data_IF_087877282765
#
_entry.id   IF_087877282765
#
_cell.length_a   1.000
_cell.length_b   1.000
_cell.length_c   1.000
_cell.angle_alpha   90.00
_cell.angle_beta   90.00
_cell.angle_gamma   90.00
#
_symmetry.space_group_name_H-M   'P 1'
#
loop_
_entity.id
_entity.type
_entity.pdbx_description
1 polymer ?
#
# COMPACT_ATOMS: atom_id res chain seq x y z
N UNK A 1 -2.25 -4.12 23.52
CA UNK A 1 -2.04 -4.92 22.15
C UNK A 1 -0.50 -5.08 22.16
N UNK A 2 0.06 -6.23 22.31
CA UNK A 2 0.93 -7.01 22.21
C UNK A 2 1.82 -6.51 20.60
N UNK A 3 3.24 -5.93 21.11
CA UNK A 3 4.08 -5.82 19.63
C UNK A 3 4.13 -6.42 18.63
N UNK A 4 3.42 -6.48 17.55
CA UNK A 4 3.39 -7.40 16.13
C UNK A 4 4.77 -7.65 16.26
N UNK A 5 5.48 -8.79 16.38
CA UNK A 5 6.96 -9.18 16.37
C UNK A 5 7.13 -9.38 14.07
N UNK A 6 7.04 -8.34 13.73
CA UNK A 6 7.41 -8.31 12.39
C UNK A 6 8.60 -9.01 12.12
N UNK A 7 9.34 -10.31 11.46
CA UNK A 7 10.71 -10.16 11.62
C UNK A 7 11.21 -9.58 9.96
N UNK A 8 12.48 -9.13 9.92
CA UNK A 8 12.89 -8.75 8.61
C UNK A 8 14.08 -9.50 8.07
N UNK A 9 14.11 -9.84 6.52
CA UNK A 9 15.05 -10.59 6.81
C UNK A 9 15.35 -9.91 5.55
N UNK A 10 16.21 -8.95 5.13
CA UNK A 10 17.26 -8.40 4.06
C UNK A 10 18.26 -9.35 3.35
N UNK A 11 17.48 -8.45 2.02
CA UNK A 11 18.27 -9.76 0.85
C UNK A 11 18.81 -8.68 -0.17
N UNK A 12 19.04 -9.39 -1.60
CA UNK A 12 20.36 -8.02 -2.40
C UNK A 12 19.50 -7.57 -2.93
N UNK A 13 18.33 -7.98 -3.22
CA UNK A 13 17.21 -7.12 -4.22
C UNK A 13 16.22 -6.62 -3.54
N UNK A 14 15.99 -7.43 -2.36
CA UNK A 14 14.24 -7.12 -2.11
C UNK A 14 14.71 -7.13 -0.22
N UNK A 15 13.68 -7.11 0.75
CA UNK A 15 13.20 -7.57 1.99
C UNK A 15 12.65 -7.90 2.05
N UNK A 16 12.87 -9.37 2.93
CA UNK A 16 11.34 -10.26 3.02
C UNK A 16 10.83 -9.62 4.63
N UNK A 17 9.60 -9.87 4.73
CA UNK A 17 8.61 -9.30 5.57
C UNK A 17 8.07 -10.56 5.99
N UNK A 18 8.10 -10.85 7.07
CA UNK A 18 7.63 -12.12 8.07
C UNK A 18 6.28 -11.50 8.89
N UNK A 19 5.16 -11.31 8.48
CA UNK A 19 3.99 -10.60 9.67
C UNK A 19 3.33 -11.62 10.62
N UNK A 20 3.65 -13.20 9.78
CA UNK A 20 3.06 -13.83 10.98
C UNK A 20 3.62 -14.88 10.56
N UNK A 21 3.60 -16.09 11.25
CA UNK A 21 3.98 -17.42 10.97
C UNK A 21 3.26 -18.14 9.76
N UNK A 22 4.65 -17.95 9.09
CA UNK A 22 4.26 -19.05 7.76
C UNK A 22 3.28 -17.51 6.50
N UNK A 23 3.40 -16.59 6.83
CA UNK A 23 2.73 -15.47 6.39
C UNK A 23 4.10 -14.36 5.81
N UNK A 24 5.07 -14.68 5.21
CA UNK A 24 5.81 -14.04 4.14
C UNK A 24 5.00 -13.13 3.42
N UNK A 25 6.07 -12.33 3.00
CA UNK A 25 6.44 -11.17 1.54
C UNK A 25 7.66 -10.46 1.40
N UNK A 26 7.83 -10.26 0.39
CA UNK A 26 8.75 -10.26 -0.53
C UNK A 26 8.35 -9.18 -1.19
N UNK A 27 9.69 -7.50 -0.86
CA UNK A 27 9.59 -5.97 -1.46
C UNK A 27 10.54 -6.08 -1.84
N UNK A 28 10.75 -5.35 -2.49
CA UNK A 28 11.56 -4.89 -3.68
C UNK A 28 12.28 -3.78 -3.61
N UNK A 29 13.66 -3.56 -2.52
CA UNK A 29 13.86 -2.02 -2.47
C UNK A 29 13.55 -0.84 -3.11
N UNK A 30 13.31 -0.98 -4.62
CA UNK A 30 12.95 0.27 -5.32
C UNK A 30 11.22 0.07 -4.99
N UNK A 31 10.91 -0.39 -5.05
CA UNK A 31 9.02 -0.67 -4.32
C UNK A 31 9.11 -0.03 -2.96
N UNK A 32 10.02 -0.15 -1.86
CA UNK A 32 10.12 0.75 -0.70
C UNK A 32 10.28 1.92 -0.95
N UNK A 33 11.41 2.26 -1.48
CA UNK A 33 12.02 3.25 -1.76
C UNK A 33 11.05 4.43 -2.46
N UNK A 34 10.22 3.84 -3.20
CA UNK A 34 9.33 4.51 -4.12
C UNK A 34 7.61 4.70 -3.52
N UNK A 35 7.41 4.16 -2.31
CA UNK A 35 6.36 3.84 -1.54
C UNK A 35 6.70 4.48 -0.52
N UNK A 36 7.51 5.48 -0.29
CA UNK A 36 7.80 5.99 1.06
C UNK A 36 6.44 6.86 1.35
N UNK A 37 6.57 6.70 3.24
CA UNK A 37 5.28 7.88 3.53
C UNK A 37 5.95 8.87 4.38
N UNK A 38 6.97 9.01 4.56
CA UNK A 38 8.10 10.03 5.25
C UNK A 38 8.04 11.55 4.42
N UNK A 39 7.85 13.03 4.80
CA UNK A 39 7.85 14.08 4.61
C UNK A 39 8.51 14.19 2.97
N UNK A 40 9.68 13.36 3.03
CA UNK A 40 10.44 13.11 1.31
C UNK A 40 9.95 13.12 0.86
N UNK A 41 9.06 11.77 1.06
CA UNK A 41 8.36 11.27 0.03
C UNK A 41 6.97 11.18 -0.30
N UNK A 42 6.17 11.74 0.58
CA UNK A 42 4.98 12.22 0.26
C UNK A 42 4.31 13.97 1.41
N UNK A 43 3.72 14.75 0.11
CA UNK A 43 3.33 15.96 0.67
C UNK A 43 2.29 15.79 1.83
N UNK A 44 2.70 16.21 2.90
CA UNK A 44 1.65 16.37 4.28
C UNK A 44 0.34 16.50 4.26
N UNK A 45 0.47 17.81 3.40
CA UNK A 45 -1.59 18.40 2.87
C UNK A 45 -2.03 17.75 1.97
N UNK A 46 -1.40 17.31 0.70
CA UNK A 46 -2.01 17.07 -0.24
C UNK A 46 -1.92 15.26 -0.47
N UNK A 47 -1.16 14.65 0.73
CA UNK A 47 -0.91 13.29 -0.17
C UNK A 47 -0.60 12.52 -1.10
N UNK A 48 -0.03 13.57 -1.99
CA UNK A 48 0.95 13.62 -3.10
C UNK A 48 2.53 12.98 -2.98
N UNK A 49 2.85 12.30 -4.03
CA UNK A 49 3.94 11.58 -4.22
C UNK A 49 5.00 12.94 -4.19
N UNK A 50 6.28 12.89 -3.81
CA UNK A 50 7.11 13.94 -3.85
C UNK A 50 8.47 13.05 -4.62
N UNK A 51 8.13 11.72 -4.73
CA UNK A 51 9.25 10.91 -5.37
C UNK A 51 9.24 10.84 -6.90
N UNK A 52 10.32 11.11 -7.83
CA UNK A 52 9.85 10.73 -9.48
C UNK A 52 10.10 9.25 -9.09
N UNK A 53 8.83 8.27 -9.52
CA UNK A 53 9.11 7.42 -9.63
C UNK A 53 10.62 6.72 -10.78
N UNK A 54 10.24 7.82 -11.78
CA UNK A 54 11.61 6.71 -12.72
C UNK A 54 12.87 7.31 -13.10
N UNK A 55 12.89 8.59 -11.79
CA UNK A 55 14.00 8.62 -11.40
C UNK A 55 15.10 8.20 -10.24
N UNK A 56 14.25 7.32 -9.67
CA UNK A 56 14.84 6.51 -9.16
C UNK A 56 15.90 5.19 -9.58
N UNK A 57 16.87 5.68 -8.51
CA UNK A 57 18.04 4.17 -8.63
C UNK A 57 17.03 2.67 -9.46
N UNK A 58 17.52 2.69 -10.56
CA UNK A 58 16.85 0.87 -10.65
C UNK A 58 17.12 -0.17 -9.53
N UNK A 59 18.42 0.14 -8.61
CA UNK A 59 19.00 -0.93 -7.62
C UNK A 59 19.33 -0.47 -5.94
N UNK A 60 18.22 0.72 -5.90
CA UNK A 60 18.88 1.56 -4.54
C UNK A 60 18.77 0.29 -3.47
N UNK A 61 20.10 0.90 -3.03
CA UNK A 61 20.82 0.20 -1.82
C UNK A 61 20.54 0.07 -0.52
N UNK A 62 19.98 -0.52 0.58
CA UNK A 62 19.70 -0.05 1.75
C UNK A 62 21.12 -0.27 2.51
N UNK A 63 21.30 0.49 3.52
CA UNK A 63 22.36 0.35 4.66
C UNK A 63 21.69 0.01 5.80
N UNK A 64 20.53 -0.12 6.06
CA UNK A 64 19.82 -0.69 7.04
C UNK A 64 18.44 -0.53 7.15
N UNK A 65 17.88 -1.31 7.47
CA UNK A 65 16.21 -1.33 7.62
C UNK A 65 15.79 -1.94 9.10
N UNK A 66 14.52 -1.06 9.92
CA UNK A 66 14.31 -1.33 11.34
C UNK A 66 13.02 -1.52 11.27
N UNK A 67 12.10 -1.85 12.27
CA UNK A 67 10.77 -1.56 12.94
C UNK A 67 10.70 -0.79 14.16
N UNK A 68 10.12 0.23 13.96
CA UNK A 68 10.00 1.06 15.04
C UNK A 68 8.59 1.97 14.92
N UNK A 69 8.07 2.14 15.91
CA UNK A 69 6.50 2.66 16.46
C UNK A 69 5.72 2.37 15.44
N UNK A 70 5.47 0.59 14.46
CA UNK A 70 4.79 0.52 13.92
C UNK A 70 5.06 0.78 12.16
N UNK A 71 6.30 1.25 11.91
CA UNK A 71 6.87 1.53 10.55
C UNK A 71 8.12 1.05 10.33
N UNK A 72 8.44 0.75 9.33
CA UNK A 72 9.75 0.06 9.14
C UNK A 72 10.49 1.25 8.42
N UNK A 73 11.26 2.01 8.58
CA UNK A 73 12.34 2.69 8.21
C UNK A 73 13.43 1.94 7.78
N UNK A 74 13.96 2.80 5.95
CA UNK A 74 15.01 2.51 5.65
C UNK A 74 15.93 3.06 5.31
N UNK A 75 17.25 3.50 5.46
CA UNK A 75 18.33 4.53 5.41
C UNK A 75 19.15 3.73 4.41
N UNK A 76 19.51 4.49 3.18
CA UNK A 76 19.95 4.08 1.85
C UNK A 76 21.84 4.59 2.01
N UNK A 77 22.57 3.95 0.77
CA UNK A 77 23.69 3.68 1.34
C UNK A 77 23.81 5.20 -0.10
N UNK A 78 24.54 5.88 -0.40
CA UNK A 78 24.77 7.49 -1.14
C UNK A 78 24.01 8.62 -0.31
N UNK A 79 23.51 8.59 0.62
CA UNK A 79 22.85 9.94 0.93
C UNK A 79 21.52 10.29 0.93
N UNK A 80 21.04 9.47 0.43
CA UNK A 80 19.49 9.23 -0.11
C UNK A 80 18.85 9.22 1.27
N UNK A 81 17.18 10.18 1.34
CA UNK A 81 16.73 10.42 2.51
C UNK A 81 16.23 9.16 3.06
N UNK A 82 15.85 8.94 4.41
CA UNK A 82 15.14 7.81 5.04
C UNK A 82 14.13 7.57 4.25
N UNK A 83 13.61 5.98 3.82
CA UNK A 83 12.65 6.13 3.74
C UNK A 83 11.49 5.24 4.99
N UNK A 84 10.45 6.03 5.14
CA UNK A 84 9.65 5.31 6.36
C UNK A 84 8.06 4.47 5.76
N UNK A 85 7.89 3.19 6.09
CA UNK A 85 6.42 3.08 5.50
C UNK A 85 5.81 2.61 6.58
N UNK A 86 4.10 2.52 6.88
CA UNK A 86 3.55 2.46 8.35
C UNK A 86 3.46 0.59 7.84
N UNK A 87 3.67 -0.11 8.43
CA UNK A 87 3.10 -1.57 8.67
C UNK A 87 1.96 -2.07 8.06
N UNK A 88 0.73 -0.99 8.16
CA UNK A 88 -0.49 -1.16 7.99
C UNK A 88 -0.16 -1.02 6.42
N UNK A 89 0.38 -0.52 5.77
CA UNK A 89 0.30 -0.19 4.42
C UNK A 89 0.45 -1.30 3.67
N UNK A 90 2.35 -1.86 4.16
CA UNK A 90 3.27 -2.79 3.86
C UNK A 90 2.26 -4.11 3.52
N UNK A 91 1.04 -4.59 5.07
CA UNK A 91 0.35 -5.40 4.70
C UNK A 91 -0.81 -5.42 4.07
N UNK A 92 -1.19 -4.45 3.54
CA UNK A 92 -2.15 -4.16 2.62
C UNK A 92 -1.77 -4.14 1.58
N UNK A 93 -0.52 -4.14 0.67
CA UNK A 93 -0.10 -4.15 -0.37
C UNK A 93 0.45 -5.96 -0.71
N UNK A 94 0.92 -6.71 1.16
CA UNK A 94 0.65 -8.37 0.99
C UNK A 94 -0.02 -8.69 1.21
N UNK A 95 -1.80 -8.38 0.87
CA UNK A 95 -2.78 -8.99 0.90
C UNK A 95 -2.90 -9.64 2.35
N UNK A 96 -2.46 -8.97 3.53
CA UNK A 96 -2.32 -9.26 4.46
C UNK A 96 -3.43 -8.24 5.59
N UNK A 97 -4.58 -8.87 5.69
CA UNK A 97 -5.41 -8.36 6.80
C UNK A 97 -6.47 -7.98 5.84
N UNK A 98 -7.81 -7.39 6.54
CA UNK A 98 -8.83 -7.72 6.96
C UNK A 98 -9.26 -6.49 5.72
N UNK A 99 -8.56 -5.45 5.19
CA UNK A 99 -8.99 -4.72 3.82
C UNK A 99 -8.11 -5.24 2.78
N UNK A 100 -7.32 -6.54 2.85
CA UNK A 100 -6.73 -6.46 1.61
C UNK A 100 -7.79 -7.02 0.26
N UNK A 101 -9.17 -7.35 0.68
CA UNK A 101 -9.92 -8.23 -0.36
C UNK A 101 -10.84 -7.22 -0.85
N UNK A 102 -10.61 -5.98 -0.38
CA UNK A 102 -12.07 -5.37 -1.16
C UNK A 102 -11.80 -4.60 -2.48
N UNK A 103 -10.72 -4.95 -3.03
CA UNK A 103 -10.46 -5.07 -4.96
C UNK A 103 -10.82 -6.32 -5.29
N UNK A 104 -11.83 -6.51 -6.02
CA UNK A 104 -12.06 -7.12 -6.96
C UNK A 104 -12.10 -7.26 -8.56
N UNK A 105 -11.14 -7.65 -9.01
CA UNK A 105 -11.13 -7.02 -10.11
C UNK A 105 -11.86 -8.35 -11.02
N UNK A 106 -12.96 -7.26 -11.71
CA UNK A 106 -13.82 -7.75 -13.00
C UNK A 106 -13.14 -8.28 -14.01
N UNK A 107 -13.64 -9.53 -14.55
CA UNK A 107 -13.35 -10.28 -15.86
C UNK A 107 -14.73 -9.93 -16.68
N UNK A 108 -14.49 -10.26 -18.06
CA UNK A 108 -15.27 -10.71 -18.83
C UNK A 108 -16.58 -11.09 -18.60
N UNK A 109 -15.96 -12.21 -18.10
CA UNK A 109 -17.06 -13.36 -17.70
C UNK A 109 -17.98 -12.87 -16.02
N UNK A 110 -17.48 -12.11 -15.45
CA UNK A 110 -18.03 -11.14 -14.54
C UNK A 110 -18.21 -9.78 -14.77
N UNK A 111 -19.15 -9.28 -15.56
CA UNK A 111 -19.35 -8.06 -15.83
C UNK A 111 -19.27 -7.14 -14.72
N UNK A 112 -18.99 -5.94 -14.22
CA UNK A 112 -19.94 -4.58 -13.38
C UNK A 112 -21.13 -5.03 -13.40
N UNK A 113 -21.33 -4.52 -12.41
CA UNK A 113 -22.85 -4.86 -11.78
C UNK A 113 -23.95 -4.27 -13.05
N UNK A 114 -24.40 -5.02 -13.92
CA UNK A 114 -25.01 -4.29 -15.23
C UNK A 114 -26.13 -2.85 -14.83
N UNK A 115 -26.52 -2.38 -13.40
CA UNK A 115 -27.09 -1.51 -12.82
C UNK A 115 -26.60 0.17 -13.15
N UNK A 116 -26.39 0.64 -14.05
CA UNK A 116 -25.90 1.86 -13.90
C UNK A 116 -26.92 2.70 -13.38
N UNK A 117 -28.14 2.70 -13.81
CA UNK A 117 -29.26 3.34 -13.02
C UNK A 117 -29.08 3.47 -11.51
N UNK A 118 -28.38 3.55 -10.52
CA UNK A 118 -28.37 3.73 -9.85
C UNK A 118 -28.89 5.42 -9.33
N UNK A 119 -30.11 5.63 -9.32
CA UNK A 119 -31.10 7.02 -9.02
C UNK A 119 -29.90 7.85 -7.88
N UNK A 120 -29.06 8.86 -8.41
CA UNK A 120 -28.81 9.82 -7.73
C UNK A 120 -29.31 10.17 -6.30
N UNK A 121 -30.89 10.10 -5.80
CA UNK A 121 -31.34 10.25 -5.01
C UNK A 121 -31.60 9.13 -4.25
N UNK A 122 -31.05 7.99 -4.91
CA UNK A 122 -30.91 6.88 -3.53
C UNK A 122 -29.44 6.72 -2.96
N UNK A 123 -28.63 7.22 -3.86
CA UNK A 123 -27.18 7.27 -3.37
C UNK A 123 -26.85 8.13 -1.98
N UNK A 124 -27.79 9.36 -2.85
CA UNK A 124 -27.51 10.44 -1.69
C UNK A 124 -28.59 10.48 -0.27
N UNK A 125 -29.31 9.75 -0.68
CA UNK A 125 -30.69 9.74 -0.10
C UNK A 125 -30.40 8.85 1.68
N UNK A 126 -29.56 7.88 1.63
CA UNK A 126 -29.07 7.07 2.23
C UNK A 126 -27.42 6.64 2.53
N UNK A 127 -27.13 6.29 4.01
CA UNK A 127 -26.28 5.48 4.20
C UNK A 127 -25.32 4.62 3.56
N UNK A 128 -26.69 3.88 3.23
CA UNK A 128 -26.49 2.42 2.25
C UNK A 128 -26.37 2.51 0.77
N UNK A 129 -26.80 3.65 0.69
CA UNK A 129 -26.92 4.09 -0.94
C UNK A 129 -25.38 4.28 -0.83
N UNK A 130 -24.99 5.52 -0.19
CA UNK A 130 -23.25 5.95 -0.65
C UNK A 130 -22.44 4.72 -0.30
N UNK A 131 -22.71 4.37 0.87
CA UNK A 131 -21.62 2.72 0.53
C UNK A 131 -21.67 2.05 -0.32
N UNK A 132 -23.00 1.58 -1.28
CA UNK A 132 -22.75 0.98 -2.06
C UNK A 132 -22.25 1.67 -3.68
N UNK A 133 -22.60 2.91 -3.76
CA UNK A 133 -21.65 3.56 -4.39
C UNK A 133 -20.26 4.03 -4.41
N UNK A 134 -19.71 4.11 -2.86
CA UNK A 134 -18.40 3.26 -2.89
C UNK A 134 -17.54 2.46 -3.28
N UNK A 135 -18.41 1.34 -2.51
CA UNK A 135 -18.09 -0.05 -3.23
C UNK A 135 -17.80 -0.40 -4.76
N UNK A 136 -19.06 0.29 -5.53
CA UNK A 136 -18.88 -0.06 -7.31
C UNK A 136 -17.77 1.33 -7.39
N UNK A 137 -17.64 2.80 -7.17
CA UNK A 137 -16.54 3.21 -7.52
C UNK A 137 -15.14 2.40 -7.02
N UNK A 138 -15.21 1.79 -5.96
CA UNK A 138 -13.51 0.88 -5.74
C UNK A 138 -13.51 0.14 -6.56
N UNK A 139 -14.51 -0.83 -6.84
CA UNK A 139 -14.84 -1.93 -7.92
C UNK A 139 -14.62 -1.73 -9.40
N UNK A 140 -14.78 -0.56 -9.67
CA UNK A 140 -14.82 -0.02 -11.59
C UNK A 140 -13.85 1.16 -11.89
N UNK A 141 -13.53 2.19 -10.83
CA UNK A 141 -12.65 3.06 -11.11
C UNK A 141 -11.40 3.11 -10.83
N UNK A 142 -11.05 1.69 -10.24
CA UNK A 142 -9.23 1.73 -10.37
C UNK A 142 -8.57 0.77 -11.67
N UNK A 143 -9.10 1.17 -12.86
CA UNK A 143 -8.17 0.54 -13.86
C UNK A 143 -7.60 1.35 -14.85
#
# INVERSE_FOLDING_TARGET
MAPMDVQLTPGPGALEITFAPGVSRSFTWRWIRDHGEDAASLDPVTGQRLVDTFALDAAPVPRAAEVAGGRLAVTWVGGAPSTEIRLTTLRAAAGVGPEADRRRAWTASEPPNPDPTMVWATVAGSDQGRATACDLLHVHCLL
#
